data_IF_122098200749
#
_entry.id   IF_122098200749
#
_cell.length_a   1.000
_cell.length_b   1.000
_cell.length_c   1.000
_cell.angle_alpha   90.00
_cell.angle_beta   90.00
_cell.angle_gamma   90.00
#
_symmetry.space_group_name_H-M   'P 1'
#
loop_
_entity.id
_entity.type
_entity.pdbx_description
1 polymer ?
#
# COMPACT_ATOMS: atom_id res chain seq x y z
N UNK A 1 -3.08 -1.30 14.11
CA UNK A 1 -2.22 -2.36 15.37
C UNK A 1 -3.76 -2.25 16.37
N UNK A 2 -3.75 -1.17 17.15
CA UNK A 2 -4.43 -0.71 18.55
C UNK A 2 -6.06 -1.40 18.19
N UNK A 3 -6.28 -0.91 17.16
CA UNK A 3 -7.98 -1.82 17.57
C UNK A 3 -8.32 -2.98 16.70
N UNK A 4 -7.60 -3.58 16.73
CA UNK A 4 -7.64 -5.74 16.53
C UNK A 4 -7.61 -5.55 17.71
N UNK A 5 -6.78 -5.15 18.65
CA UNK A 5 -6.21 -5.74 20.16
C UNK A 5 -7.85 -5.46 21.23
N UNK A 6 -8.48 -4.85 20.52
CA UNK A 6 -10.15 -4.68 21.67
C UNK A 6 -11.15 -5.93 21.36
N UNK A 7 -11.07 -6.54 20.23
CA UNK A 7 -11.62 -7.48 19.77
C UNK A 7 -11.26 -9.35 19.93
N UNK A 8 -9.97 -9.24 20.38
CA UNK A 8 -9.61 -10.23 20.90
C UNK A 8 -9.51 -10.75 22.73
N UNK A 9 -10.22 -11.86 22.53
CA UNK A 9 -10.61 -12.35 23.74
C UNK A 9 -9.84 -12.29 24.89
N UNK A 10 -10.41 -11.73 26.47
CA UNK A 10 -8.90 -11.35 27.34
C UNK A 10 -8.05 -12.48 28.02
N UNK A 11 -7.74 -13.61 27.71
CA UNK A 11 -6.56 -14.28 27.76
C UNK A 11 -5.74 -14.45 27.29
N UNK A 12 -5.68 -13.69 25.93
CA UNK A 12 -4.39 -13.66 25.29
C UNK A 12 -3.80 -12.27 25.58
N UNK A 13 -2.95 -12.21 26.65
CA UNK A 13 -2.59 -10.65 26.80
C UNK A 13 -1.08 -10.13 26.48
N UNK A 14 -0.56 -11.04 25.40
CA UNK A 14 0.68 -11.08 25.02
C UNK A 14 0.57 -11.24 23.80
N UNK A 15 0.50 -10.60 22.71
CA UNK A 15 0.81 -10.85 21.23
C UNK A 15 2.38 -11.67 21.47
N UNK A 16 2.39 -13.36 20.38
CA UNK A 16 3.82 -13.37 20.41
C UNK A 16 4.78 -12.50 19.80
N UNK A 17 5.42 -12.06 20.03
CA UNK A 17 6.61 -11.63 19.28
C UNK A 17 6.50 -12.44 18.36
N UNK A 18 6.70 -12.31 17.50
CA UNK A 18 6.69 -13.66 16.10
C UNK A 18 8.13 -11.86 15.37
N UNK A 19 9.29 -12.50 15.25
CA UNK A 19 10.24 -11.62 14.89
C UNK A 19 9.74 -11.87 13.17
N UNK A 20 8.93 -11.74 12.78
CA UNK A 20 8.72 -11.66 11.42
C UNK A 20 9.80 -10.64 10.64
N UNK A 21 10.19 -11.40 9.59
CA UNK A 21 11.52 -10.71 9.11
C UNK A 21 10.80 -10.23 7.89
N UNK A 22 10.30 -8.51 8.33
CA UNK A 22 10.21 -7.69 7.45
C UNK A 22 11.13 -6.98 6.48
N UNK A 23 10.69 -6.58 5.62
CA UNK A 23 11.31 -6.17 4.91
C UNK A 23 11.65 -4.61 5.03
N UNK A 24 12.73 -4.25 5.79
CA UNK A 24 13.15 -2.61 6.22
C UNK A 24 13.08 -1.40 4.60
N UNK A 25 13.32 -2.11 3.82
CA UNK A 25 13.49 -1.38 2.56
C UNK A 25 12.16 -0.99 2.36
N UNK A 26 10.90 -1.42 2.87
CA UNK A 26 9.42 -0.84 2.48
C UNK A 26 9.16 -0.05 3.39
N UNK A 27 9.84 0.24 4.72
CA UNK A 27 9.25 1.32 6.26
C UNK A 27 9.59 2.04 5.66
N UNK A 28 8.18 3.31 6.15
CA UNK A 28 8.19 4.55 5.70
C UNK A 28 7.64 4.87 4.58
N UNK A 29 7.96 3.75 3.40
CA UNK A 29 6.73 3.86 2.46
C UNK A 29 5.89 4.16 2.18
N UNK A 30 5.35 5.09 1.19
CA UNK A 30 4.02 4.90 0.70
C UNK A 30 3.20 3.87 -0.15
N UNK A 31 2.43 3.60 0.06
CA UNK A 31 1.72 2.19 -0.10
C UNK A 31 0.57 2.79 -1.02
N UNK A 32 0.54 2.72 -2.32
CA UNK A 32 -0.53 3.11 -3.47
C UNK A 32 -0.84 1.64 -3.94
N UNK A 33 -2.31 1.33 -4.30
CA UNK A 33 -2.81 1.12 -5.50
C UNK A 33 -2.84 1.39 -6.52
N UNK A 34 -3.92 0.81 -7.89
CA UNK A 34 -3.86 1.36 -8.92
C UNK A 34 -4.52 2.29 -9.36
N UNK A 35 -4.45 3.31 -10.35
CA UNK A 35 -4.68 4.33 -11.08
C UNK A 35 -6.83 4.14 -11.01
N UNK A 36 -6.64 3.36 -11.40
CA UNK A 36 -8.22 2.74 -11.89
C UNK A 36 -8.65 2.22 -10.49
N UNK A 37 -8.51 2.52 -9.03
CA UNK A 37 -8.71 2.69 -7.75
C UNK A 37 -10.34 1.44 -7.60
N UNK A 38 -9.71 0.32 -6.68
CA UNK A 38 -11.02 -0.52 -6.19
C UNK A 38 -10.45 -0.81 -5.06
N UNK A 39 -11.71 -1.46 -4.64
CA UNK A 39 -11.44 -1.65 -3.20
C UNK A 39 -9.96 -2.34 -2.68
N UNK A 40 -9.05 -3.48 -3.34
CA UNK A 40 -8.39 -4.23 -3.14
C UNK A 40 -7.14 -3.53 -3.47
N UNK A 41 -6.97 -2.22 -3.88
CA UNK A 41 -6.10 -1.10 -4.11
C UNK A 41 -5.69 -0.45 -3.10
N UNK A 42 -6.87 -0.26 -2.33
CA UNK A 42 -7.32 1.00 -1.10
C UNK A 42 -7.05 -0.02 0.13
N UNK A 43 -7.62 -0.94 0.27
CA UNK A 43 -7.40 -1.81 1.88
C UNK A 43 -6.34 -2.70 1.45
N UNK A 44 -5.44 -2.72 0.66
CA UNK A 44 -4.18 -4.03 0.18
C UNK A 44 -3.31 -2.44 0.87
N UNK A 45 -3.04 -1.08 0.50
CA UNK A 45 -2.30 -0.08 0.21
C UNK A 45 -2.36 0.11 2.17
N UNK A 46 -3.75 0.45 2.60
CA UNK A 46 -4.37 0.48 4.47
C UNK A 46 -3.60 -0.64 4.99
N UNK A 47 -3.55 -2.19 4.88
CA UNK A 47 -2.89 -3.09 5.29
C UNK A 47 -1.76 -3.17 5.05
N UNK A 48 -0.87 -2.95 4.17
CA UNK A 48 0.49 -2.62 3.89
C UNK A 48 0.90 -2.07 4.60
N UNK A 49 0.36 -0.65 4.58
CA UNK A 49 1.43 0.23 5.61
C UNK A 49 1.19 0.01 6.61
N UNK A 50 -0.06 -0.47 7.44
CA UNK A 50 0.10 -0.91 8.72
C UNK A 50 0.54 -1.91 8.82
N UNK A 51 0.80 -2.73 8.42
CA UNK A 51 2.11 -4.18 8.65
C UNK A 51 3.59 -3.53 8.54
N UNK A 52 3.93 -2.92 7.50
CA UNK A 52 5.02 -2.51 6.92
C UNK A 52 5.71 -1.32 7.82
N UNK A 53 4.75 -0.47 8.21
CA UNK A 53 5.07 0.61 8.87
C UNK A 53 5.48 2.04 8.22
N UNK A 54 4.12 2.31 7.19
CA UNK A 54 4.47 3.63 6.40
C UNK A 54 3.01 4.30 6.03
N UNK A 55 2.65 4.81 4.94
CA UNK A 55 1.44 5.96 4.81
C UNK A 55 0.63 5.06 3.26
N UNK A 56 -0.36 4.86 3.95
CA UNK A 56 -1.17 4.32 2.48
C UNK A 56 -1.53 5.79 2.06
N UNK A 57 -1.79 5.77 0.30
CA UNK A 57 -2.41 6.82 -0.34
C UNK A 57 -3.08 6.26 -1.30
N UNK A 58 -3.79 6.62 -1.91
CA UNK A 58 -4.85 6.67 -3.44
C UNK A 58 -4.45 7.08 -4.25
N UNK A 59 -4.39 6.76 -5.42
CA UNK A 59 -4.31 6.50 -6.28
C UNK A 59 -5.02 7.56 -7.53
N UNK A 60 -6.08 7.57 -7.33
CA UNK A 60 -7.31 8.01 -7.69
C UNK A 60 -8.40 8.47 -6.24
N UNK A 61 -9.91 8.70 -7.41
CA UNK A 61 -10.99 8.85 -6.84
C UNK A 61 -11.37 7.54 -6.64
N UNK A 62 -12.07 7.43 -4.92
CA UNK A 62 -12.45 6.00 -4.99
C UNK A 62 -14.07 5.69 -5.58
N UNK A 63 -13.98 4.38 -5.70
CA UNK A 63 -15.72 4.26 -6.39
C UNK A 63 -16.25 3.80 -5.06
N UNK A 64 -17.98 3.46 -5.54
CA UNK A 64 -18.99 3.53 -4.47
C UNK A 64 -19.05 2.26 -3.76
N UNK A 65 -18.16 1.24 -4.36
CA UNK A 65 -17.96 -0.03 -3.59
C UNK A 65 -16.80 0.27 -2.56
N UNK A 66 -15.98 1.01 -2.51
CA UNK A 66 -14.95 1.58 -2.01
C UNK A 66 -14.94 2.19 -0.95
N UNK A 67 -16.07 3.50 -1.23
CA UNK A 67 -16.71 4.25 -0.22
C UNK A 67 -17.76 3.73 1.11
N UNK A 68 -18.53 3.17 -0.07
CA UNK A 68 -19.20 1.96 1.38
C UNK A 68 -18.59 1.56 2.21
N UNK A 69 -17.13 0.96 1.80
CA UNK A 69 -16.65 -0.06 2.48
C UNK A 69 -15.79 0.89 3.98
N UNK A 70 -15.55 2.36 3.55
CA UNK A 70 -14.75 3.16 4.29
C UNK A 70 -15.78 3.60 5.44
N UNK A 71 -16.38 4.06 4.90
CA UNK A 71 -17.92 4.33 5.92
C UNK A 71 -18.51 3.36 6.41
N UNK A 72 -18.57 2.35 6.07
CA UNK A 72 -19.26 1.24 7.14
C UNK A 72 -18.07 0.70 8.47
N UNK A 73 -16.81 0.49 7.95
CA UNK A 73 -15.41 0.43 8.82
C UNK A 73 -15.10 2.27 9.83
N UNK A 74 -15.60 2.45 9.29
CA UNK A 74 -15.49 4.26 10.02
C UNK A 74 -14.01 4.58 9.65
N UNK A 75 -13.59 4.29 8.54
CA UNK A 75 -11.98 4.25 8.58
C UNK A 75 -12.27 5.63 7.51
N UNK A 76 -11.27 6.58 7.80
CA UNK A 76 -10.46 7.78 6.82
C UNK A 76 -10.19 7.57 5.66
N UNK A 77 -10.89 7.93 4.35
CA UNK A 77 -9.92 7.50 3.40
C UNK A 77 -8.07 7.94 3.33
N UNK A 78 -7.18 7.22 2.62
CA UNK A 78 -6.36 7.97 2.33
C UNK A 78 -5.88 9.21 1.77
N UNK A 79 -4.87 10.11 1.74
CA UNK A 79 -4.81 11.52 1.09
C UNK A 79 -4.25 10.69 -0.37
N UNK A 80 -4.56 11.69 -1.16
CA UNK A 80 -3.94 11.27 -3.15
C UNK A 80 -2.86 11.34 -2.87
N UNK A 81 -2.00 10.43 -3.81
CA UNK A 81 -0.64 10.31 -3.71
C UNK A 81 -0.41 11.59 -4.31
N UNK A 82 -0.39 12.49 -5.16
CA UNK A 82 -0.07 13.67 -5.57
C UNK A 82 0.06 15.19 -4.88
N UNK A 83 -1.21 14.88 -3.19
CA UNK A 83 -0.23 15.76 -2.08
C UNK A 83 0.75 15.42 -1.35
N UNK A 84 0.75 13.79 -1.45
CA UNK A 84 2.01 13.54 -0.47
C UNK A 84 3.25 13.61 -1.02
N UNK A 85 3.25 13.71 -2.65
CA UNK A 85 4.72 13.82 -3.06
C UNK A 85 4.78 15.23 -3.17
N UNK A 86 4.13 16.04 -3.20
CA UNK A 86 4.57 17.39 -2.92
C UNK A 86 5.45 17.77 -1.79
N UNK A 87 4.86 17.51 -1.00
CA UNK A 87 5.92 17.27 0.47
C UNK A 87 6.78 16.67 0.44
N UNK A 88 6.44 15.12 -0.34
CA UNK A 88 8.43 14.31 0.04
C UNK A 88 8.34 13.67 -1.41
N UNK A 89 8.81 14.36 -2.60
CA UNK A 89 9.02 14.17 -3.93
C UNK A 89 10.02 12.85 -4.17
N UNK A 90 11.04 12.32 -3.15
CA UNK A 90 11.76 11.32 -3.19
C UNK A 90 11.32 10.40 -2.45
N UNK A 91 9.62 10.30 -1.33
CA UNK A 91 9.39 9.37 -0.84
C UNK A 91 9.46 8.17 -1.39
N UNK A 92 10.25 6.77 -0.85
CA UNK A 92 9.54 5.38 -1.48
C UNK A 92 8.48 4.75 -1.64
N UNK A 93 8.40 4.03 -2.65
CA UNK A 93 7.56 3.81 -2.88
C UNK A 93 6.78 2.02 -2.96
N UNK A 94 6.11 2.12 -2.63
CA UNK A 94 5.37 0.56 -2.36
C UNK A 94 4.21 0.35 -3.81
N UNK A 95 4.21 0.04 -4.79
CA UNK A 95 3.27 -0.63 -5.32
C UNK A 95 2.10 -1.76 -5.20
N UNK A 96 0.91 -1.79 -4.50
CA UNK A 96 0.04 -2.32 -4.37
C UNK A 96 -0.67 -2.74 -5.48
N UNK A 97 -1.10 -3.90 -5.17
CA UNK A 97 -1.99 -4.75 -6.36
C UNK A 97 -1.87 -3.75 -7.97
N UNK A 98 -0.68 -4.28 -8.26
CA UNK A 98 -0.29 -3.93 -9.53
C UNK A 98 0.98 -3.30 -9.29
N UNK A 99 1.55 -3.54 -10.94
CA UNK A 99 2.92 -3.49 -11.66
C UNK A 99 3.29 -2.83 -12.85
N UNK A 100 1.83 -2.76 -13.42
CA UNK A 100 2.25 -2.36 -14.50
C UNK A 100 2.10 -0.82 -14.91
N UNK A 101 2.99 0.14 -15.65
CA UNK A 101 3.50 1.56 -15.44
C UNK A 101 2.09 1.69 -16.28
N UNK A 102 0.86 1.32 -16.97
CA UNK A 102 -0.34 2.08 -17.45
C UNK A 102 -0.94 2.08 -16.22
N UNK A 103 -0.65 1.22 -15.15
CA UNK A 103 -2.21 1.60 -14.27
C UNK A 103 -1.25 2.07 -12.79
N UNK A 104 -0.15 2.75 -12.92
CA UNK A 104 0.62 3.47 -12.27
C UNK A 104 -0.24 5.25 -11.92
N UNK A 105 -0.37 6.11 -11.22
CA UNK A 105 -0.12 6.97 -10.88
C UNK A 105 0.93 7.84 -11.73
N UNK A 106 0.30 8.90 -12.70
CA UNK A 106 1.42 9.86 -13.65
C UNK A 106 2.11 10.29 -12.35
N UNK A 107 2.02 10.93 -11.53
CA UNK A 107 3.04 11.49 -10.56
C UNK A 107 4.17 10.77 -9.91
N UNK A 108 3.85 9.62 -9.96
CA UNK A 108 5.21 8.37 -9.23
C UNK A 108 6.02 8.26 -10.34
N UNK A 109 7.17 8.25 -10.22
CA UNK A 109 8.35 8.17 -10.41
C UNK A 109 8.80 7.10 -10.03
N UNK A 110 9.04 6.13 -11.04
CA UNK A 110 9.31 4.79 -11.24
C UNK A 110 10.88 4.69 -10.51
N UNK A 111 12.24 5.42 -10.11
CA UNK A 111 13.11 5.41 -9.28
C UNK A 111 13.13 5.43 -8.00
N UNK A 112 11.71 6.20 -7.43
CA UNK A 112 11.44 5.97 -6.17
C UNK A 112 10.41 4.66 -5.96
N UNK A 113 10.32 3.62 -6.79
CA UNK A 113 9.79 1.86 -6.46
C UNK A 113 11.06 1.77 -5.66
N UNK A 114 10.35 0.98 -4.99
CA UNK A 114 11.20 0.17 -3.76
C UNK A 114 10.10 -1.25 -2.93
N UNK A 115 9.37 -1.37 -3.64
CA UNK A 115 8.38 -2.55 -3.22
C UNK A 115 7.12 -2.65 -4.65
N UNK A 116 7.26 -3.95 -4.90
CA UNK A 116 5.66 -4.22 -5.11
C UNK A 116 5.10 -5.46 -4.34
N UNK A 117 3.85 -5.30 -4.04
CA UNK A 117 3.24 -6.74 -3.68
C UNK A 117 1.69 -6.68 -4.15
N UNK A 118 1.69 -7.80 -5.15
CA UNK A 118 0.62 -7.82 -6.30
C UNK A 118 0.39 -9.12 -6.73
N UNK A 119 -1.23 -9.87 -6.93
CA UNK A 119 -1.46 -11.04 -7.56
C UNK A 119 -1.60 -11.51 -8.87
N UNK A 120 -1.19 -9.97 -9.69
CA UNK A 120 -1.95 -10.04 -10.66
C UNK A 120 -0.50 -10.78 -11.39
N UNK A 121 -0.93 -11.29 -13.06
CA UNK A 121 0.18 -11.57 -13.42
C UNK A 121 1.23 -10.87 -14.00
N UNK A 122 2.69 -11.05 -14.20
CA UNK A 122 3.40 -10.22 -14.78
C UNK A 122 3.62 -9.97 -16.02
N UNK A 123 3.09 -9.27 -17.06
CA UNK A 123 3.43 -8.98 -18.28
C UNK A 123 4.08 -7.81 -18.50
N UNK A 124 3.65 -7.81 -19.94
CA UNK A 124 4.40 -6.37 -20.72
C UNK A 124 4.08 -5.48 -20.25
N UNK A 125 5.30 -3.93 -20.03
CA UNK A 125 4.98 -2.91 -19.22
C UNK A 125 5.07 -3.02 -18.17
N UNK A 126 5.54 -4.29 -17.57
CA UNK A 126 5.84 -3.88 -15.82
C UNK A 126 6.78 -2.96 -15.51
N UNK A 127 7.20 -1.84 -14.95
CA UNK A 127 8.08 -1.24 -14.15
C UNK A 127 9.50 -1.82 -14.29
N UNK A 128 10.52 -0.96 -14.24
CA UNK A 128 12.13 -1.37 -15.01
C UNK A 128 12.64 -0.37 -14.02
N UNK A 129 13.62 -0.56 -13.09
CA UNK A 129 14.28 -0.68 -11.82
C UNK A 129 15.67 -0.84 -11.66
N UNK A 130 16.33 0.29 -11.71
CA UNK A 130 17.85 0.17 -12.04
C UNK A 130 18.84 -0.58 -10.88
N UNK A 131 17.67 -0.13 -9.52
CA UNK A 131 18.02 -0.66 -8.48
C UNK A 131 17.24 -1.91 -7.93
N UNK A 132 17.67 -2.60 -7.23
CA UNK A 132 16.84 -3.98 -6.56
C UNK A 132 16.10 -3.63 -5.82
N UNK A 133 14.49 -4.51 -5.85
CA UNK A 133 13.63 -3.73 -5.13
C UNK A 133 12.57 -5.00 -5.00
N UNK A 134 12.18 -4.76 -3.59
CA UNK A 134 11.52 -5.57 -2.98
C UNK A 134 9.96 -6.25 -3.80
N UNK A 135 10.17 -7.49 -3.72
CA UNK A 135 8.40 -8.08 -4.88
C UNK A 135 8.18 -9.28 -4.41
N UNK A 136 6.68 -9.35 -3.93
CA UNK A 136 5.96 -9.97 -3.22
C UNK A 136 4.81 -10.51 -4.07
N UNK A 137 4.45 -11.68 -5.30
CA UNK A 137 3.98 -11.69 -6.10
C UNK A 137 3.19 -13.33 -5.45
N UNK A 138 1.69 -13.08 -4.98
CA UNK A 138 0.95 -14.25 -4.88
C UNK A 138 -0.53 -15.01 -4.95
#
# INVERSE_FOLDING_TARGET
AEDIIRTLPSSHKKLPRVDFFLPEILKNAIFVGHLVTDLDSVAGAIGAAALYGGTAALASEVNSETAFALDYWKMKAPQPIEELLKETPKADICLVDHQQTSQMNPSINVDNVVGVIDHHALQSKTIVTDKPIYIDIR
#
